data_IF_832058476254
#
_entry.id   IF_832058476254
#
_cell.length_a   1.000
_cell.length_b   1.000
_cell.length_c   1.000
_cell.angle_alpha   90.00
_cell.angle_beta   90.00
_cell.angle_gamma   90.00
#
_symmetry.space_group_name_H-M   'P 1'
#
loop_
_entity.id
_entity.type
_entity.pdbx_description
1 polymer ?
#
# COMPACT_ATOMS: atom_id res chain seq x y z
N UNK A 1 -12.99 5.13 -15.24
CA UNK A 1 -13.62 4.30 -14.75
C UNK A 1 -14.24 3.71 -15.74
N UNK A 2 -14.55 2.30 -16.49
CA UNK A 2 -15.48 1.49 -17.17
C UNK A 2 -16.05 0.51 -16.44
N UNK A 3 -17.34 0.50 -17.15
CA UNK A 3 -17.70 -1.11 -16.59
C UNK A 3 -17.93 -2.18 -17.72
N UNK A 4 -17.22 -3.63 -16.41
CA UNK A 4 -16.75 -4.26 -17.21
C UNK A 4 -16.08 -5.68 -15.89
N UNK A 5 -16.03 -6.54 -16.68
CA UNK A 5 -14.99 -7.74 -15.84
C UNK A 5 -13.96 -7.00 -16.02
N UNK A 6 -12.81 -7.15 -15.00
CA UNK A 6 -11.84 -6.44 -14.51
C UNK A 6 -10.94 -6.89 -15.26
N UNK A 7 -10.51 -8.50 -14.75
CA UNK A 7 -9.90 -9.72 -15.87
C UNK A 7 -10.03 -9.22 -17.10
N UNK A 8 -11.20 -8.99 -18.03
CA UNK A 8 -10.91 -9.31 -19.52
C UNK A 8 -10.62 -7.54 -20.17
N UNK A 9 -10.99 -6.98 -18.69
CA UNK A 9 -10.35 -5.42 -19.25
C UNK A 9 -8.52 -5.38 -19.04
N UNK A 10 -8.24 -5.85 -18.40
CA UNK A 10 -6.63 -6.08 -18.29
C UNK A 10 -6.11 -6.86 -19.70
N UNK A 11 -6.65 -8.17 -19.86
CA UNK A 11 -6.49 -8.55 -20.70
C UNK A 11 -6.43 -7.80 -22.08
N UNK A 12 -7.49 -7.55 -22.51
CA UNK A 12 -7.90 -6.43 -23.23
C UNK A 12 -6.12 -5.34 -23.41
N UNK A 13 -6.14 -4.35 -22.05
CA UNK A 13 -4.95 -3.62 -22.17
C UNK A 13 -3.65 -4.27 -22.60
N UNK A 14 -3.71 -5.03 -21.64
CA UNK A 14 -2.27 -5.92 -22.24
C UNK A 14 -2.38 -6.20 -23.99
N UNK A 15 -3.45 -6.70 -24.69
CA UNK A 15 -2.58 -7.16 -26.27
C UNK A 15 -2.63 -5.95 -26.72
N UNK A 16 -3.22 -4.53 -26.26
CA UNK A 16 -3.91 -3.37 -27.04
C UNK A 16 -1.64 -2.71 -27.65
N UNK A 17 -1.91 -3.07 -25.98
CA UNK A 17 -0.09 -1.42 -26.95
C UNK A 17 0.59 -2.45 -25.16
N UNK A 18 1.87 -2.41 -25.89
CA UNK A 18 3.13 -2.74 -24.56
C UNK A 18 3.24 -2.03 -23.97
N UNK A 19 3.13 -0.47 -24.09
CA UNK A 19 3.46 0.79 -23.71
C UNK A 19 2.69 0.89 -22.89
N UNK A 20 1.41 0.07 -22.30
CA UNK A 20 0.27 0.31 -21.62
C UNK A 20 0.56 -0.23 -20.18
N UNK A 21 0.42 1.19 -19.12
CA UNK A 21 0.74 0.34 -17.96
C UNK A 21 0.11 0.25 -17.00
N UNK A 22 -1.07 -0.88 -16.66
CA UNK A 22 -2.24 -1.01 -15.62
C UNK A 22 -1.72 -0.79 -13.91
N UNK A 23 -2.07 0.23 -14.12
CA UNK A 23 -1.58 1.01 -12.39
C UNK A 23 -2.56 0.48 -11.29
N UNK A 24 -3.72 0.01 -11.62
CA UNK A 24 -5.19 -0.17 -10.66
C UNK A 24 -5.86 -0.87 -11.11
N UNK A 25 -6.57 -2.64 -10.49
CA UNK A 25 -7.58 -2.98 -11.20
C UNK A 25 -8.62 -2.78 -10.19
N UNK A 26 -10.15 -3.07 -10.02
CA UNK A 26 -10.98 -2.95 -8.99
C UNK A 26 -12.04 -2.25 -9.39
N UNK A 27 -13.36 -1.94 -8.30
CA UNK A 27 -14.28 -1.69 -8.26
C UNK A 27 -14.07 -0.16 -7.29
N UNK A 28 -13.31 -0.14 -6.44
CA UNK A 28 -13.55 0.39 -4.85
C UNK A 28 -12.31 1.10 -4.97
N UNK A 29 -10.85 0.75 -5.28
CA UNK A 29 -10.17 1.63 -5.22
C UNK A 29 -9.52 2.26 -6.08
N UNK A 30 -9.21 3.31 -6.13
CA UNK A 30 -8.69 4.59 -7.11
C UNK A 30 -7.33 4.98 -6.63
N UNK A 31 -6.39 4.64 -7.94
CA UNK A 31 -5.32 4.74 -7.32
C UNK A 31 -4.55 5.99 -8.55
N UNK A 32 -3.51 7.16 -7.91
CA UNK A 32 -2.89 7.74 -8.36
C UNK A 32 -1.64 8.00 -7.48
N UNK A 33 -1.00 8.14 -9.07
CA UNK A 33 0.82 8.22 -8.86
C UNK A 33 1.72 8.58 -10.05
N UNK A 34 2.08 9.66 -9.28
CA UNK A 34 3.11 10.80 -10.65
C UNK A 34 4.67 11.34 -9.65
N UNK A 35 5.29 11.61 -10.97
CA UNK A 35 5.99 12.41 -10.35
C UNK A 35 6.18 13.64 -10.28
N UNK A 36 7.10 14.56 -9.07
CA UNK A 36 6.59 16.20 -8.64
C UNK A 36 6.55 16.00 -7.10
N UNK A 37 6.60 17.03 -7.04
CA UNK A 37 6.15 17.70 -5.59
C UNK A 37 4.66 16.77 -4.86
N UNK A 38 4.24 16.84 -3.36
CA UNK A 38 2.74 16.58 -3.26
C UNK A 38 2.31 17.12 -3.91
N UNK A 39 2.37 18.39 -3.80
CA UNK A 39 1.19 19.73 -3.38
C UNK A 39 1.00 19.32 -5.45
N UNK A 40 1.63 19.66 -5.86
CA UNK A 40 1.78 19.81 -7.86
C UNK A 40 0.93 18.81 -8.17
N UNK A 41 1.47 17.09 -7.19
CA UNK A 41 0.61 15.46 -7.96
C UNK A 41 -0.86 16.12 -7.05
N UNK A 42 -1.07 16.35 -6.13
CA UNK A 42 -2.73 16.55 -5.89
C UNK A 42 -3.24 17.83 -6.43
N UNK A 43 -3.06 18.79 -6.81
CA UNK A 43 -3.49 19.82 -7.78
C UNK A 43 -3.64 18.84 -9.65
N UNK A 44 -2.68 18.24 -9.65
CA UNK A 44 -2.96 17.52 -11.04
C UNK A 44 -3.93 16.81 -11.21
N UNK A 45 -3.98 15.63 -10.17
CA UNK A 45 -5.29 14.90 -9.85
C UNK A 45 -6.66 15.26 -9.09
N UNK A 46 -6.44 16.80 -8.74
CA UNK A 46 -7.61 17.31 -8.04
C UNK A 46 -8.03 16.65 -6.61
N UNK A 47 -7.13 16.70 -6.09
CA UNK A 47 -7.39 15.55 -4.77
C UNK A 47 -8.34 16.57 -4.26
N UNK A 48 -8.70 17.86 -3.76
CA UNK A 48 -9.93 18.37 -3.14
C UNK A 48 -10.87 18.10 -3.10
N UNK A 49 -11.49 17.64 -4.63
CA UNK A 49 -12.79 17.22 -5.15
C UNK A 49 -13.19 15.94 -5.34
N UNK A 50 -11.85 14.92 -4.22
CA UNK A 50 -12.42 13.57 -4.17
C UNK A 50 -12.80 12.93 -3.03
N UNK A 51 -13.42 12.23 -3.19
CA UNK A 51 -14.18 11.22 -1.51
C UNK A 51 -13.96 9.70 -1.56
N UNK A 52 -13.57 9.40 -0.07
CA UNK A 52 -13.70 7.83 -0.60
C UNK A 52 -13.62 8.04 1.35
N UNK A 53 -13.92 6.53 1.63
CA UNK A 53 -13.82 6.43 3.09
C UNK A 53 -12.57 6.16 3.65
N UNK A 54 -11.54 5.96 3.16
CA UNK A 54 -9.94 6.22 3.55
C UNK A 54 -9.10 6.00 2.28
N UNK A 55 -7.83 6.62 2.59
CA UNK A 55 -6.37 7.14 1.94
C UNK A 55 -5.47 6.53 2.69
N UNK A 56 -4.55 6.27 1.61
CA UNK A 56 -3.33 6.03 1.72
C UNK A 56 -2.33 6.80 0.96
N UNK A 57 -1.60 7.24 1.39
CA UNK A 57 -0.56 7.84 0.59
C UNK A 57 0.87 7.95 0.89
N UNK A 58 1.43 8.14 0.23
CA UNK A 58 3.48 7.80 0.51
C UNK A 58 3.81 9.20 -0.87
N UNK A 59 4.93 9.43 0.09
CA UNK A 59 6.30 10.15 -0.44
C UNK A 59 7.17 9.41 -0.55
N UNK A 60 7.76 9.09 -1.49
CA UNK A 60 9.28 8.22 -2.01
C UNK A 60 10.62 9.03 -2.42
N UNK A 61 10.97 8.55 -1.51
CA UNK A 61 12.70 9.82 -1.52
C UNK A 61 13.35 8.58 -2.29
N UNK A 62 13.60 9.18 -4.01
CA UNK A 62 14.42 8.40 -4.81
C UNK A 62 15.86 8.31 -4.92
N UNK A 63 16.96 8.19 -4.23
CA UNK A 63 18.25 8.57 -3.88
C UNK A 63 19.20 7.55 -4.89
N UNK A 64 18.62 6.20 -5.16
CA UNK A 64 19.27 5.57 -5.94
C UNK A 64 18.22 4.46 -7.04
N UNK A 65 17.09 4.94 -7.01
CA UNK A 65 16.58 3.81 -8.23
C UNK A 65 15.83 5.00 -9.04
N UNK A 66 14.82 4.46 -10.04
CA UNK A 66 14.60 5.35 -11.07
C UNK A 66 13.43 6.06 -10.49
N UNK A 67 13.63 7.43 -10.83
CA UNK A 67 12.23 8.09 -10.73
C UNK A 67 11.29 8.16 -11.62
N UNK A 68 10.44 6.82 -11.15
CA UNK A 68 9.06 6.99 -12.00
C UNK A 68 7.77 6.01 -11.58
N UNK A 69 6.67 6.56 -12.40
CA UNK A 69 5.38 5.98 -11.56
C UNK A 69 5.31 4.82 -11.21
N UNK A 70 5.63 3.56 -12.57
CA UNK A 70 5.55 2.35 -11.41
C UNK A 70 6.46 1.81 -10.54
N UNK A 71 7.40 2.74 -10.11
CA UNK A 71 8.20 1.95 -8.67
C UNK A 71 7.55 3.15 -7.90
N UNK A 72 6.41 4.51 -8.42
CA UNK A 72 6.21 5.04 -6.73
C UNK A 72 5.01 4.39 -6.43
N UNK A 73 5.12 4.14 -4.81
CA UNK A 73 3.63 3.80 -4.17
C UNK A 73 2.60 4.90 -4.29
N UNK A 74 1.63 3.74 -4.41
CA UNK A 74 0.86 2.94 -3.54
C UNK A 74 1.70 1.96 -4.60
N UNK A 75 1.63 0.72 -3.99
CA UNK A 75 1.80 -0.96 -5.06
C UNK A 75 0.62 -1.68 -4.87
N UNK A 76 -0.18 -2.01 -6.03
CA UNK A 76 -1.13 -2.84 -6.07
C UNK A 76 -0.85 -4.17 -6.11
N UNK A 77 -1.75 -5.27 -5.77
CA UNK A 77 -1.83 -6.48 -6.12
C UNK A 77 -3.28 -7.05 -5.85
N UNK A 78 -3.45 -7.62 -6.88
CA UNK A 78 -5.23 -8.34 -7.39
C UNK A 78 -6.01 -6.96 -7.58
N UNK A 79 -7.36 -7.39 -6.82
CA UNK A 79 -8.39 -6.29 -6.89
C UNK A 79 -8.17 -5.23 -5.72
N UNK A 80 -8.98 -4.37 -5.62
CA UNK A 80 -9.30 -3.08 -4.68
C UNK A 80 -8.31 -3.33 -3.93
N UNK A 81 -6.98 -3.76 -3.53
CA UNK A 81 -5.96 -4.05 -2.42
C UNK A 81 -4.52 -3.41 -2.75
N UNK A 82 -4.07 -2.25 -1.84
CA UNK A 82 -3.09 -1.28 -2.07
C UNK A 82 -2.05 -1.31 -0.96
N UNK A 83 -1.01 -1.18 -1.01
CA UNK A 83 -0.04 -1.06 -0.01
C UNK A 83 1.01 0.35 0.04
N UNK A 84 1.34 0.76 1.00
CA UNK A 84 2.30 1.54 1.08
C UNK A 84 3.66 1.32 2.06
N UNK A 85 4.87 1.26 1.98
CA UNK A 85 6.08 0.59 2.55
C UNK A 85 6.97 2.32 3.22
N UNK A 86 7.20 1.76 4.11
CA UNK A 86 8.56 2.89 5.19
C UNK A 86 9.50 1.81 5.62
N UNK A 87 10.55 1.76 4.72
CA UNK A 87 11.48 0.94 5.08
C UNK A 87 12.12 -0.01 4.33
N UNK A 88 12.91 -0.96 4.03
CA UNK A 88 13.71 -1.74 3.33
C UNK A 88 13.51 -3.23 3.52
N UNK A 89 12.99 -4.44 2.96
CA UNK A 89 12.84 -5.55 3.19
C UNK A 89 13.95 -6.11 2.28
N UNK A 90 15.17 -7.18 3.47
CA UNK A 90 16.16 -7.59 3.00
C UNK A 90 15.94 -8.59 1.95
N UNK A 91 14.64 -9.69 1.95
CA UNK A 91 14.48 -10.59 1.21
C UNK A 91 13.62 -10.58 0.00
N UNK A 92 13.68 -9.36 -0.33
CA UNK A 92 12.24 -9.44 -1.95
C UNK A 92 12.80 -10.13 -2.89
N UNK A 93 13.78 -10.53 -3.19
CA UNK A 93 14.25 -12.02 -4.39
C UNK A 93 14.04 -12.99 -3.88
N UNK A 94 14.10 -13.28 -2.58
CA UNK A 94 13.82 -15.11 -2.23
C UNK A 94 12.06 -14.50 -2.31
N UNK A 95 11.37 -14.02 -1.48
CA UNK A 95 9.82 -14.01 -1.83
C UNK A 95 9.59 -14.05 -3.54
N UNK A 96 10.36 -13.46 -4.20
CA UNK A 96 9.86 -13.28 -6.12
C UNK A 96 10.27 -15.24 -6.01
N UNK A 97 11.39 -15.18 -5.85
CA UNK A 97 12.01 -16.98 -6.19
C UNK A 97 10.90 -18.33 -6.06
N UNK A 98 10.15 -17.50 -4.59
CA UNK A 98 8.94 -18.38 -4.10
C UNK A 98 7.44 -18.61 -4.97
N UNK A 99 7.53 -17.29 -5.46
CA UNK A 99 6.43 -16.69 -5.84
C UNK A 99 6.29 -16.78 -7.51
N UNK A 100 7.24 -16.86 -8.47
CA UNK A 100 7.34 -16.97 -9.73
C UNK A 100 6.53 -18.28 -10.10
N UNK A 101 7.15 -19.41 -9.58
CA UNK A 101 6.90 -20.79 -9.66
C UNK A 101 5.48 -21.17 -9.65
N UNK A 102 4.86 -20.37 -9.02
CA UNK A 102 3.44 -20.04 -8.67
C UNK A 102 2.58 -19.51 -9.71
N UNK A 103 3.20 -18.90 -10.51
CA UNK A 103 2.40 -17.88 -11.60
C UNK A 103 2.34 -16.49 -11.37
N UNK A 104 3.20 -15.92 -10.33
CA UNK A 104 2.99 -14.78 -9.68
C UNK A 104 4.00 -14.02 -10.46
N UNK A 105 3.93 -12.78 -11.30
CA UNK A 105 4.69 -11.83 -11.95
C UNK A 105 4.74 -10.63 -10.98
N UNK A 106 5.93 -10.28 -11.37
CA UNK A 106 6.32 -8.95 -10.79
C UNK A 106 6.71 -7.67 -11.76
N UNK A 107 6.57 -6.69 -11.37
CA UNK A 107 6.40 -5.76 -13.00
C UNK A 107 7.98 -4.50 -12.52
N UNK A 108 8.23 -4.65 -11.41
CA UNK A 108 9.05 -3.94 -10.97
C UNK A 108 10.30 -4.71 -9.99
N UNK A 109 11.47 -3.89 -9.67
CA UNK A 109 12.66 -4.78 -8.51
C UNK A 109 12.21 -4.03 -7.45
N UNK A 110 11.33 -3.03 -7.11
CA UNK A 110 10.97 -2.96 -5.62
C UNK A 110 10.73 -3.53 -4.26
N UNK A 111 10.89 -3.57 -3.75
CA UNK A 111 10.87 -4.12 -2.30
C UNK A 111 9.70 -4.65 -1.95
N UNK A 112 8.73 -3.49 -2.03
CA UNK A 112 7.16 -3.50 -1.87
C UNK A 112 6.70 -4.15 -2.94
N UNK A 113 6.97 -4.21 -3.58
CA UNK A 113 6.31 -5.43 -4.59
C UNK A 113 5.85 -6.84 -4.04
N UNK A 114 7.62 -7.41 -3.60
CA UNK A 114 7.60 -8.34 -3.14
C UNK A 114 6.40 -8.74 -1.79
N UNK A 115 6.51 -7.68 -0.82
CA UNK A 115 5.40 -7.93 0.35
C UNK A 115 4.01 -7.64 -0.68
N UNK A 116 3.67 -6.68 -1.25
CA UNK A 116 2.40 -6.65 -1.46
C UNK A 116 1.84 -7.85 -2.48
N UNK A 117 2.76 -8.30 -3.37
CA UNK A 117 2.33 -9.71 -4.17
C UNK A 117 2.35 -10.94 -3.38
N UNK A 118 3.17 -10.99 -2.19
CA UNK A 118 2.94 -12.54 -1.19
C UNK A 118 1.64 -11.91 -0.14
N UNK A 119 1.34 -10.82 0.24
CA UNK A 119 0.32 -10.51 1.03
C UNK A 119 -1.13 -11.49 0.06
N UNK A 120 -1.20 -10.35 -0.57
CA UNK A 120 -2.21 -11.06 -2.21
C UNK A 120 -2.52 -12.33 -2.26
N UNK A 121 -1.19 -13.07 -2.59
CA UNK A 121 -0.88 -14.40 -2.73
C UNK A 121 -1.82 -15.22 -1.25
N UNK A 122 -1.15 -14.72 -0.61
CA UNK A 122 -1.90 -15.91 0.45
C UNK A 122 -3.22 -15.30 0.45
N UNK A 123 -3.89 -14.03 0.57
CA UNK A 123 -5.63 -14.01 0.14
C UNK A 123 -6.11 -14.60 -0.79
N UNK A 124 -5.09 -14.69 -1.96
CA UNK A 124 -5.88 -16.12 -3.54
C UNK A 124 -5.95 -17.54 -2.48
N UNK A 125 -5.02 -18.10 -2.05
CA UNK A 125 -5.45 -18.70 -1.57
C UNK A 125 -6.14 -19.54 -0.32
N UNK A 126 -6.82 -18.33 -0.43
CA UNK A 126 -8.18 -18.98 1.22
C UNK A 126 -7.59 -18.00 2.40
N UNK A 127 -6.66 -17.51 2.32
CA UNK A 127 -5.98 -16.42 3.96
C UNK A 127 -7.06 -15.14 3.85
N UNK A 128 -8.14 -15.14 5.27
CA UNK A 128 -8.13 -13.74 5.49
C UNK A 128 -7.01 -12.80 5.24
N UNK A 129 -6.74 -11.61 5.51
CA UNK A 129 -6.05 -10.15 5.40
C UNK A 129 -5.43 -10.26 6.86
N UNK A 130 -5.67 -10.68 8.30
CA UNK A 130 -5.29 -10.53 9.22
C UNK A 130 -4.09 -12.19 9.11
N UNK A 131 -4.49 -13.63 8.84
CA UNK A 131 -3.68 -14.83 8.28
C UNK A 131 -2.63 -14.56 7.41
N UNK A 132 -3.13 -13.79 6.56
CA UNK A 132 -2.06 -13.26 5.33
C UNK A 132 -1.09 -12.34 5.91
N UNK A 133 -0.88 -11.78 7.36
CA UNK A 133 -0.01 -10.67 7.99
C UNK A 133 0.54 -11.62 8.47
N UNK A 134 -0.05 -12.42 9.05
CA UNK A 134 0.75 -13.36 10.54
C UNK A 134 1.65 -14.24 9.19
N UNK A 135 1.12 -14.78 8.64
CA UNK A 135 2.54 -15.57 7.69
C UNK A 135 3.31 -14.45 7.39
N UNK A 136 2.82 -13.20 6.78
CA UNK A 136 3.98 -12.37 6.37
C UNK A 136 5.55 -12.16 7.46
N UNK A 137 4.79 -12.19 8.75
CA UNK A 137 5.79 -11.88 9.70
C UNK A 137 6.64 -12.60 9.92
N UNK A 138 6.59 -13.85 9.73
CA UNK A 138 7.41 -15.18 9.32
C UNK A 138 8.18 -15.10 7.88
N UNK A 139 7.82 -14.75 6.65
CA UNK A 139 8.39 -14.49 5.71
C UNK A 139 9.04 -12.96 5.17
N UNK A 140 8.82 -12.27 5.82
CA UNK A 140 8.81 -10.36 5.53
C UNK A 140 10.31 -10.28 6.25
N UNK A 141 11.49 -10.09 5.69
CA UNK A 141 12.76 -10.15 6.43
C UNK A 141 13.09 -8.70 6.23
N UNK A 142 13.44 -7.79 7.00
CA UNK A 142 13.91 -6.50 6.76
C UNK A 142 13.33 -5.65 8.41
N UNK A 143 13.58 -4.08 8.08
CA UNK A 143 12.83 -3.31 8.73
C UNK A 143 12.14 -2.66 8.07
N UNK A 144 10.73 -2.54 8.34
CA UNK A 144 9.36 -1.90 7.69
C UNK A 144 8.69 -1.57 8.49
N UNK A 145 7.04 -0.42 7.82
CA UNK A 145 6.00 -0.22 8.45
C UNK A 145 5.39 -0.35 7.21
N UNK A 146 4.20 -1.42 7.48
CA UNK A 146 3.59 -1.22 5.78
C UNK A 146 2.22 -0.84 6.39
N UNK A 147 1.47 -0.02 5.38
CA UNK A 147 0.06 0.59 5.79
C UNK A 147 -0.78 0.09 4.37
N UNK A 148 -1.85 -0.55 4.37
CA UNK A 148 -2.35 -1.08 3.80
C UNK A 148 -4.05 -0.94 3.46
N UNK A 149 -4.17 -0.78 2.25
CA UNK A 149 -6.32 -0.54 2.32
C UNK A 149 -6.61 -1.45 1.20
N UNK A 150 -7.48 -2.07 1.47
CA UNK A 150 -8.56 -2.97 1.04
C UNK A 150 -10.03 -2.30 0.46
N UNK A 151 -10.92 -3.00 -0.22
CA UNK A 151 -12.24 -2.18 -0.67
C UNK A 151 -13.13 -2.02 0.75
N UNK A 152 -12.25 -2.32 2.16
CA UNK A 152 -13.15 -2.00 3.14
C UNK A 152 -12.69 -1.81 4.62
N UNK A 153 -11.12 -2.04 4.31
CA UNK A 153 -10.41 -2.06 5.56
C UNK A 153 -9.28 -0.79 5.38
N UNK A 154 -8.70 -0.68 6.76
CA UNK A 154 -7.06 0.19 6.73
C UNK A 154 -6.07 -0.65 7.58
N UNK A 155 -5.26 -0.90 6.92
CA UNK A 155 -4.43 -1.98 7.90
C UNK A 155 -3.01 -1.72 8.20
N UNK A 156 -2.50 -1.85 9.48
CA UNK A 156 -0.99 -1.20 9.43
C UNK A 156 -0.45 -1.90 10.67
N UNK A 157 0.88 -2.61 10.38
CA UNK A 157 1.95 -3.46 10.61
C UNK A 157 3.62 -2.97 10.46
N UNK A 158 3.72 -3.24 11.50
CA UNK A 158 5.45 -3.21 11.46
C UNK A 158 6.62 -4.68 11.81
N UNK A 159 7.41 -4.21 11.52
CA UNK A 159 8.37 -5.03 11.69
C UNK A 159 8.89 -6.04 13.21
N UNK A 160 9.52 -6.45 13.23
CA UNK A 160 9.48 -6.87 15.16
C UNK A 160 10.07 -5.96 15.79
N UNK A 161 11.21 -5.33 15.01
CA UNK A 161 11.99 -4.48 15.96
C UNK A 161 11.25 -2.83 15.87
N UNK A 162 10.10 -2.63 15.30
CA UNK A 162 9.60 -1.38 14.79
C UNK A 162 10.37 -0.35 14.64
N UNK A 163 11.79 -0.50 13.64
CA UNK A 163 12.82 0.12 13.30
C UNK A 163 12.10 1.79 12.45
N UNK A 164 10.96 0.90 11.93
CA UNK A 164 10.37 2.28 11.08
C UNK A 164 9.40 3.34 12.09
N UNK A 165 9.56 4.63 11.95
CA UNK A 165 8.39 5.10 12.91
C UNK A 165 6.92 5.17 12.24
N UNK A 166 5.85 5.13 13.17
CA UNK A 166 4.58 5.42 13.27
C UNK A 166 3.81 5.46 14.52
N UNK A 167 2.93 6.49 13.68
CA UNK A 167 2.37 7.46 14.92
C UNK A 167 0.80 6.90 14.17
N UNK A 168 0.05 6.60 15.19
CA UNK A 168 -1.35 6.56 15.34
C UNK A 168 -2.13 7.52 16.62
N UNK A 169 -3.31 8.41 15.44
CA UNK A 169 -4.08 9.49 16.44
C UNK A 169 -5.69 8.51 15.77
N UNK A 170 -6.38 8.48 16.75
CA UNK A 170 -7.60 8.03 16.91
C UNK A 170 -8.46 8.70 17.52
N UNK A 171 -9.55 9.10 16.98
CA UNK A 171 -11.04 9.97 17.54
C UNK A 171 -11.94 8.98 17.24
N UNK A 172 -13.48 9.60 17.59
CA UNK A 172 -14.18 8.95 17.58
C UNK A 172 -15.04 9.11 15.75
N UNK A 173 -14.49 9.56 15.07
CA UNK A 173 -14.88 10.66 13.89
C UNK A 173 -14.13 10.45 12.63
N UNK A 174 -12.41 9.67 13.20
CA UNK A 174 -11.23 9.64 12.16
C UNK A 174 -10.23 8.71 13.03
N UNK A 175 -9.57 7.66 12.17
CA UNK A 175 -8.33 7.20 12.47
C UNK A 175 -7.63 8.02 11.38
N UNK A 176 -6.10 8.21 11.94
CA UNK A 176 -4.97 8.90 11.28
C UNK A 176 -3.49 8.39 11.37
N UNK A 177 -2.99 7.80 10.64
CA UNK A 177 -1.46 7.41 10.60
C UNK A 177 -0.67 8.28 9.71
N UNK A 178 0.57 8.42 10.35
CA UNK A 178 1.63 8.87 9.66
C UNK A 178 2.96 8.41 10.28
N UNK A 179 4.19 8.52 9.21
CA UNK A 179 5.46 8.69 10.08
C UNK A 179 5.73 9.21 11.25
N UNK A 180 5.36 10.74 11.05
CA UNK A 180 5.43 11.78 12.02
C UNK A 180 4.48 12.21 12.69
N UNK A 181 4.30 12.45 13.87
CA UNK A 181 3.00 13.12 14.25
C UNK A 181 2.74 14.77 13.79
N UNK A 182 4.06 15.36 13.02
CA UNK A 182 4.20 16.61 12.49
C UNK A 182 2.95 16.79 11.43
N UNK A 183 3.03 15.40 10.47
CA UNK A 183 2.02 15.61 9.57
C UNK A 183 0.04 15.27 10.35
N UNK A 184 0.15 15.10 11.29
CA UNK A 184 -1.11 14.83 11.88
C UNK A 184 -1.65 16.14 12.80
N UNK A 185 -0.37 17.11 13.40
CA UNK A 185 -0.54 18.17 14.57
C UNK A 185 -1.84 19.39 13.79
N UNK A 186 -2.33 18.95 12.39
CA UNK A 186 -2.98 20.13 11.63
C UNK A 186 -4.66 19.51 11.57
N UNK A 187 -4.65 18.37 11.79
CA UNK A 187 -6.10 17.90 11.87
C UNK A 187 -7.14 18.27 13.12
N UNK A 188 -8.32 17.90 12.70
CA UNK A 188 -9.39 18.90 13.49
C UNK A 188 -9.35 17.96 14.83
N UNK A 189 -9.52 17.99 16.41
CA UNK A 189 -9.71 17.78 17.26
C UNK A 189 -8.30 17.14 17.48
N UNK A 190 -7.14 16.68 17.12
CA UNK A 190 -6.15 15.98 17.35
C UNK A 190 -5.50 16.32 18.75
N UNK A 191 -5.82 17.08 19.24
CA UNK A 191 -5.26 17.67 20.72
C UNK A 191 -6.07 16.66 22.34
N UNK A 192 -7.26 16.00 21.34
CA UNK A 192 -8.33 14.95 21.89
C UNK A 192 -7.96 13.59 21.57
N UNK A 193 -6.94 13.58 20.54
CA UNK A 193 -6.84 12.17 20.28
C UNK A 193 -6.53 11.28 20.74
N UNK A 194 -6.91 10.01 21.00
CA UNK A 194 -5.81 8.84 21.62
C UNK A 194 -4.61 8.45 20.33
N UNK A 195 -3.36 9.58 20.85
CA UNK A 195 -2.28 8.81 20.45
C UNK A 195 -1.52 8.04 20.75
N UNK A 196 -0.70 7.41 19.78
CA UNK A 196 0.30 5.93 20.19
C UNK A 196 0.95 5.84 18.73
N UNK A 197 2.27 4.72 19.69
CA UNK A 197 2.86 4.30 18.81
C UNK A 197 2.78 3.26 18.18
N UNK A 198 2.35 2.28 17.48
CA UNK A 198 2.03 1.21 17.03
C UNK A 198 3.25 -0.23 17.80
N UNK A 199 2.47 -1.09 18.52
CA UNK A 199 3.78 -2.09 18.87
C UNK A 199 4.54 -2.87 17.89
N UNK A 200 5.70 -3.49 17.81
CA UNK A 200 6.05 -4.14 16.94
C UNK A 200 5.26 -5.72 16.69
N UNK A 201 5.14 -5.99 15.48
CA UNK A 201 4.82 -7.36 15.12
C UNK A 201 3.21 -7.58 15.41
N UNK A 202 2.16 -6.28 15.98
CA UNK A 202 1.27 -6.30 16.60
C UNK A 202 -0.02 -5.92 14.60
N UNK A 203 -0.95 -6.05 14.34
CA UNK A 203 -1.98 -5.69 13.34
C UNK A 203 -2.72 -4.86 14.21
N UNK A 204 -3.16 -3.53 13.62
CA UNK A 204 -4.27 -2.43 13.58
C UNK A 204 -4.52 -3.33 12.60
N UNK A 205 -6.47 -2.83 12.73
CA UNK A 205 -7.01 -2.74 11.69
C UNK A 205 -8.19 -2.10 11.21
N UNK A 206 -8.63 -1.35 10.83
CA UNK A 206 -9.73 -0.58 10.85
C UNK A 206 -10.81 -1.00 9.67
N UNK A 207 -12.07 -0.72 10.56
CA UNK A 207 -13.15 -1.10 8.86
C UNK A 207 -13.68 0.36 8.75
N UNK A 208 -13.65 0.99 7.16
CA UNK A 208 -14.19 1.87 6.94
C UNK A 208 -16.20 1.68 7.38
#
# INVERSE_FOLDING_TARGET
TVTGDPEQAQQFIKAYDPLLHLLSLGRSIDLYKDVGMPAAVAQRYDFAHMTGSHVVGHTRMATESAVTPDRAHPFTAGQDFCMVHNGSLSNPYQIRRMLEPRGIKFDTDNDTESACRFIEWRMREGDDLKTALETGFDELDGFYTLLMGTQDQLALIRDPFACKPAVVAETDDYVAIASEFRSLAHLPDIDHAYVFEPAPQEMYIWKA
#
